data_IF_977868421864
#
_entry.id   IF_977868421864
#
_cell.length_a   1.000
_cell.length_b   1.000
_cell.length_c   1.000
_cell.angle_alpha   90.00
_cell.angle_beta   90.00
_cell.angle_gamma   90.00
#
_symmetry.space_group_name_H-M   'P 1'
#
loop_
_entity.id
_entity.type
_entity.pdbx_description
1 polymer ?
#
# COMPACT_ATOMS: atom_id res chain seq x y z
N UNK A 1 33.87 -10.40 12.62
CA UNK A 1 32.94 -10.50 10.76
C UNK A 1 32.67 -9.07 11.02
N UNK A 2 33.01 -8.91 9.88
CA UNK A 2 32.35 -7.46 9.42
C UNK A 2 31.10 -7.62 8.12
N UNK A 3 30.32 -6.75 8.42
CA UNK A 3 28.89 -6.41 7.97
C UNK A 3 29.42 -5.65 6.55
N UNK A 4 28.69 -6.21 5.69
CA UNK A 4 28.89 -5.43 4.29
C UNK A 4 27.50 -5.73 3.52
N UNK A 5 27.46 -4.51 2.78
CA UNK A 5 26.04 -3.89 2.04
C UNK A 5 26.20 -4.96 0.93
N UNK A 6 25.61 -5.57 0.59
CA UNK A 6 25.04 -6.28 -0.29
C UNK A 6 24.30 -5.86 -1.92
N UNK A 7 23.22 -5.13 -1.42
CA UNK A 7 22.27 -4.96 -2.40
C UNK A 7 22.14 -3.73 -1.55
N UNK A 8 21.48 -2.69 -2.76
CA UNK A 8 20.26 -1.86 -1.77
C UNK A 8 19.11 -1.59 -3.08
N UNK A 9 17.82 -1.39 -2.87
CA UNK A 9 17.51 -1.38 -3.42
C UNK A 9 16.25 -0.22 -3.13
N UNK A 10 15.05 0.56 -3.86
CA UNK A 10 14.32 1.65 -3.86
C UNK A 10 12.36 0.99 -4.22
N UNK A 11 11.48 1.38 -3.43
CA UNK A 11 10.32 1.00 -3.39
C UNK A 11 9.46 2.13 -3.09
N UNK A 12 8.88 2.46 -4.15
CA UNK A 12 7.46 3.61 -3.76
C UNK A 12 6.04 2.74 -4.40
N UNK A 13 5.57 2.48 -2.64
CA UNK A 13 4.29 2.15 -2.38
C UNK A 13 3.46 3.03 -2.82
N UNK A 14 2.29 2.42 -4.00
CA UNK A 14 0.95 3.39 -4.31
C UNK A 14 0.16 2.85 -3.75
N UNK A 15 -0.10 3.46 -2.20
CA UNK A 15 -1.85 3.01 -1.34
C UNK A 15 -2.49 3.97 -1.07
N UNK A 16 -2.99 4.56 -2.29
CA UNK A 16 -4.42 5.32 -2.06
C UNK A 16 -5.45 5.34 -1.08
N UNK A 17 -6.07 3.74 -0.92
CA UNK A 17 -7.09 3.71 0.00
C UNK A 17 -6.33 3.84 1.30
N UNK A 18 -5.01 3.81 1.85
CA UNK A 18 -4.41 3.42 3.08
C UNK A 18 -4.52 5.26 3.30
N UNK A 19 -4.37 6.15 2.65
CA UNK A 19 -4.33 7.93 2.97
C UNK A 19 -5.89 8.09 3.03
N UNK A 20 -6.86 7.38 2.36
CA UNK A 20 -8.60 7.69 2.46
C UNK A 20 -9.33 7.34 3.74
N UNK A 21 -8.50 5.70 4.24
CA UNK A 21 -9.25 5.41 5.23
C UNK A 21 -8.36 5.18 6.17
N UNK A 22 -7.11 5.17 6.51
CA UNK A 22 -6.13 5.50 7.93
C UNK A 22 -5.08 6.50 7.64
N UNK A 23 -4.88 7.37 6.77
CA UNK A 23 -4.91 8.72 6.85
C UNK A 23 -5.55 10.03 8.04
N UNK A 24 -4.90 10.24 8.95
CA UNK A 24 -4.83 11.26 9.98
C UNK A 24 -6.06 12.18 9.70
N UNK A 25 -5.84 13.22 8.86
CA UNK A 25 -6.65 14.08 8.19
C UNK A 25 -8.26 13.30 7.57
N UNK A 26 -8.43 12.41 7.02
CA UNK A 26 -9.34 11.70 6.77
C UNK A 26 -10.24 11.51 7.83
N UNK A 27 -9.46 10.51 8.52
CA UNK A 27 -10.04 9.77 9.56
C UNK A 27 -11.09 11.01 10.77
N UNK A 28 -10.04 11.76 10.74
CA UNK A 28 -10.20 12.97 11.60
C UNK A 28 -11.65 13.75 11.45
N UNK A 29 -11.71 14.30 9.71
CA UNK A 29 -12.86 14.75 9.53
C UNK A 29 -13.98 14.11 9.32
N UNK A 30 -13.58 12.34 9.05
CA UNK A 30 -14.89 11.21 9.29
C UNK A 30 -15.73 11.59 10.42
N UNK A 31 -14.95 11.50 11.75
CA UNK A 31 -15.36 11.50 13.47
C UNK A 31 -15.98 13.04 13.43
N UNK A 32 -14.99 14.65 12.83
CA UNK A 32 -16.03 15.51 13.27
C UNK A 32 -17.47 15.92 12.25
N UNK A 33 -16.92 15.37 11.04
CA UNK A 33 -18.09 15.94 10.11
C UNK A 33 -18.13 14.63 8.97
N UNK A 34 -18.74 13.98 8.90
CA UNK A 34 -18.71 12.83 8.09
C UNK A 34 -19.59 13.10 7.20
N UNK A 35 -19.80 14.25 6.67
CA UNK A 35 -21.12 14.27 5.26
C UNK A 35 -19.94 15.52 4.87
N UNK A 36 -18.96 15.72 4.87
CA UNK A 36 -18.24 17.00 4.48
C UNK A 36 -17.83 16.98 3.11
N UNK A 37 -17.88 18.03 2.26
CA UNK A 37 -17.61 17.91 0.96
C UNK A 37 -16.19 17.44 0.88
N UNK A 38 -14.86 18.09 1.02
CA UNK A 38 -14.03 17.17 1.26
C UNK A 38 -13.86 16.06 1.33
N UNK A 39 -14.52 14.75 2.30
CA UNK A 39 -14.58 13.65 2.09
C UNK A 39 -15.52 12.63 0.48
N UNK A 40 -16.01 13.64 0.04
CA UNK A 40 -16.77 13.04 -1.11
C UNK A 40 -15.49 13.63 -2.47
N UNK A 41 -14.37 14.75 -1.97
CA UNK A 41 -14.28 15.37 -3.06
C UNK A 41 -12.64 14.51 -3.27
N UNK A 42 -12.40 14.31 -1.96
CA UNK A 42 -10.84 13.48 -1.73
C UNK A 42 -10.57 12.56 -2.91
N UNK A 43 -11.58 11.27 -2.95
CA UNK A 43 -11.08 10.05 -3.95
C UNK A 43 -11.08 10.47 -5.35
N UNK A 44 -11.37 11.81 -6.07
CA UNK A 44 -11.07 12.50 -7.30
C UNK A 44 -10.39 12.97 -7.39
N UNK A 45 -9.57 13.18 -6.36
CA UNK A 45 -7.92 14.00 -6.58
C UNK A 45 -7.15 12.70 -6.06
N UNK A 46 -7.30 12.20 -5.74
CA UNK A 46 -6.28 10.69 -5.69
C UNK A 46 -5.57 10.05 -7.35
N UNK A 47 -4.42 10.33 -7.25
CA UNK A 47 -3.83 9.90 -8.58
C UNK A 47 -4.08 8.29 -9.11
N UNK A 48 -4.26 7.88 -10.18
CA UNK A 48 -4.07 6.16 -10.50
C UNK A 48 -2.88 5.81 -10.36
N UNK A 49 -3.13 4.57 -10.13
CA UNK A 49 -1.30 4.04 -10.58
C UNK A 49 -1.01 4.23 -11.74
N UNK A 50 -1.30 4.33 -12.71
CA UNK A 50 -0.67 4.89 -14.22
C UNK A 50 -0.38 6.10 -14.11
N UNK A 51 -0.87 6.90 -13.54
CA UNK A 51 -0.25 8.54 -13.73
C UNK A 51 0.81 8.70 -12.18
N UNK A 52 0.69 7.42 -11.49
CA UNK A 52 1.85 7.51 -10.39
C UNK A 52 2.93 6.80 -11.25
N UNK A 53 3.16 5.78 -11.93
CA UNK A 53 4.28 5.60 -12.77
C UNK A 53 4.75 6.24 -13.77
N UNK A 54 3.68 7.00 -14.41
CA UNK A 54 4.08 8.25 -15.34
C UNK A 54 4.54 9.62 -14.64
N UNK A 55 4.43 9.41 -13.41
CA UNK A 55 4.95 11.06 -12.62
C UNK A 55 6.29 10.65 -12.95
N UNK A 56 6.70 11.66 -13.88
CA UNK A 56 8.60 12.56 -13.95
C UNK A 56 9.16 12.23 -12.57
N UNK A 57 9.22 12.55 -11.24
CA UNK A 57 9.74 12.55 -10.11
C UNK A 57 9.96 11.31 -10.26
N UNK A 58 8.75 10.15 -10.23
CA UNK A 58 8.38 8.89 -9.27
C UNK A 58 9.62 8.15 -10.76
N UNK A 59 9.80 7.96 -11.44
CA UNK A 59 10.26 7.87 -13.02
C UNK A 59 11.74 8.04 -12.20
N UNK A 60 12.35 9.21 -12.33
CA UNK A 60 13.59 9.44 -11.69
C UNK A 60 14.09 8.83 -10.54
N UNK A 61 13.35 8.62 -9.43
CA UNK A 61 13.83 8.00 -8.34
C UNK A 61 13.88 6.44 -8.84
N UNK A 62 13.31 5.77 -9.02
CA UNK A 62 13.70 4.16 -9.22
C UNK A 62 14.68 4.44 -10.75
N UNK A 63 15.15 5.83 -11.02
CA UNK A 63 16.15 5.32 -11.77
C UNK A 63 16.33 5.29 -13.94
N UNK A 64 15.29 5.66 -13.75
CA UNK A 64 14.56 5.25 -15.20
C UNK A 64 14.84 6.89 -16.25
N UNK A 65 15.31 7.75 -15.13
CA UNK A 65 15.02 9.32 -15.79
C UNK A 65 16.99 9.91 -14.72
N UNK A 66 17.60 10.13 -15.29
CA UNK A 66 18.87 11.19 -14.58
C UNK A 66 18.08 11.99 -14.43
N UNK A 67 18.50 12.51 -12.67
CA UNK A 67 17.86 14.12 -12.64
C UNK A 67 17.96 15.62 -13.32
N UNK A 68 19.76 15.09 -13.89
CA UNK A 68 19.47 16.68 -15.26
C UNK A 68 18.28 16.37 -16.31
N UNK A 69 17.98 15.40 -16.29
CA UNK A 69 16.99 15.30 -17.03
C UNK A 69 15.69 16.05 -17.05
N UNK A 70 15.24 15.37 -15.63
CA UNK A 70 14.51 16.07 -14.99
C UNK A 70 13.95 17.43 -15.03
N UNK A 71 15.22 17.84 -14.42
CA UNK A 71 15.83 19.50 -14.55
C UNK A 71 14.73 20.03 -15.37
N UNK A 72 15.06 19.58 -16.83
CA UNK A 72 14.96 20.59 -18.65
C UNK A 72 13.03 20.04 -18.85
N UNK A 73 12.49 19.54 -17.53
CA UNK A 73 11.06 19.38 -17.30
C UNK A 73 10.72 20.98 -16.45
N UNK A 74 9.83 21.19 -17.52
CA UNK A 74 9.51 22.38 -16.28
C UNK A 74 8.27 21.83 -15.15
N UNK A 75 8.72 22.54 -14.35
CA UNK A 75 8.00 22.56 -13.05
C UNK A 75 6.65 23.42 -13.15
N UNK A 76 5.54 22.77 -12.52
CA UNK A 76 5.42 21.68 -11.58
C UNK A 76 5.19 20.94 -12.46
N UNK A 77 4.76 19.20 -12.05
CA UNK A 77 5.24 18.64 -12.21
C UNK A 77 3.82 17.26 -12.65
N UNK A 78 3.36 17.42 -11.91
CA UNK A 78 1.90 17.17 -11.27
C UNK A 78 0.57 16.94 -12.71
N UNK A 79 0.53 17.49 -13.83
CA UNK A 79 0.35 17.48 -15.07
C UNK A 79 1.18 16.94 -16.10
N UNK A 80 2.32 16.67 -15.90
CA UNK A 80 3.12 16.27 -16.72
C UNK A 80 3.01 14.48 -16.94
N UNK A 81 3.58 14.04 -17.87
CA UNK A 81 3.20 12.43 -18.19
C UNK A 81 4.36 12.07 -18.92
N UNK A 82 5.17 11.41 -18.67
CA UNK A 82 6.36 10.58 -19.00
C UNK A 82 5.91 9.58 -19.82
N UNK A 83 6.21 9.45 -20.86
CA UNK A 83 6.00 8.71 -22.09
C UNK A 83 6.96 7.16 -21.73
N UNK A 84 6.59 6.20 -22.17
CA UNK A 84 6.92 5.15 -21.71
C UNK A 84 7.35 4.38 -20.63
N UNK A 85 6.87 5.16 -19.26
CA UNK A 85 7.18 4.86 -18.13
C UNK A 85 6.93 3.49 -17.67
N UNK A 86 7.94 2.79 -16.62
CA UNK A 86 7.44 1.64 -16.08
C UNK A 86 7.47 1.60 -14.90
N UNK A 87 6.79 0.62 -14.53
CA UNK A 87 6.85 0.31 -12.80
C UNK A 87 8.04 0.13 -12.58
N UNK A 88 8.99 -0.84 -13.49
CA UNK A 88 10.38 -0.86 -12.75
C UNK A 88 11.28 -0.04 -12.82
N UNK A 89 12.84 0.17 -12.45
CA UNK A 89 13.63 0.90 -12.85
C UNK A 89 14.81 0.21 -12.62
N UNK A 90 16.37 1.11 -12.65
CA UNK A 90 17.65 0.28 -12.41
C UNK A 90 17.70 0.08 -10.73
N UNK A 91 16.82 1.10 -9.79
CA UNK A 91 17.22 1.10 -8.22
C UNK A 91 15.90 0.46 -7.71
N UNK A 92 14.95 -0.12 -8.28
CA UNK A 92 13.69 0.16 -7.89
C UNK A 92 12.50 -0.19 -8.19
N UNK A 93 11.26 -0.36 -7.85
CA UNK A 93 9.98 -0.26 -8.67
C UNK A 93 8.90 0.80 -8.01
N UNK A 94 7.79 1.02 -8.80
CA UNK A 94 6.37 1.69 -8.39
C UNK A 94 5.84 0.48 -8.07
N UNK A 95 4.82 0.18 -6.74
CA UNK A 95 4.68 -1.31 -6.58
C UNK A 95 2.97 -0.53 -6.38
N UNK A 96 2.08 -1.54 -6.74
CA UNK A 96 0.45 -1.12 -6.36
C UNK A 96 0.20 -1.41 -5.46
N UNK A 97 -0.92 -1.16 -4.78
CA UNK A 97 -1.22 -1.39 -3.17
C UNK A 97 -1.54 -2.68 -3.11
N UNK A 98 -1.87 -3.33 -4.22
CA UNK A 98 -2.41 -4.79 -3.79
C UNK A 98 -1.23 -5.51 -3.79
N UNK A 99 -0.70 -5.28 -4.05
CA UNK A 99 1.05 -6.12 -4.05
C UNK A 99 1.47 -5.74 -2.56
N UNK A 100 1.17 -4.31 -2.21
CA UNK A 100 1.99 -3.66 -1.29
C UNK A 100 1.29 -4.58 0.32
N UNK A 101 0.06 -5.05 -0.10
CA UNK A 101 -0.60 -5.82 1.03
C UNK A 101 -0.50 -6.93 1.32
N UNK A 102 0.00 -7.52 0.43
CA UNK A 102 0.76 -8.81 0.76
C UNK A 102 1.62 -9.36 1.17
N UNK A 103 2.96 -7.71 0.90
CA UNK A 103 4.05 -7.73 2.17
C UNK A 103 4.29 -7.12 3.50
N UNK A 104 2.59 -6.54 3.80
CA UNK A 104 2.55 -6.22 5.14
C UNK A 104 2.10 -7.49 5.84
N UNK A 105 1.70 -8.50 4.81
CA UNK A 105 1.03 -9.77 5.91
C UNK A 105 2.55 -10.83 6.27
N UNK A 106 3.03 -10.87 4.56
CA UNK A 106 4.27 -11.63 4.82
C UNK A 106 5.48 -11.04 5.95
N UNK A 107 5.50 -9.83 6.42
CA UNK A 107 5.93 -9.36 6.83
C UNK A 107 5.96 -9.53 8.55
N UNK A 108 4.25 -9.43 8.86
CA UNK A 108 3.95 -9.52 10.04
C UNK A 108 4.03 -10.79 10.94
N UNK A 109 5.15 -10.92 11.73
CA UNK A 109 5.05 -11.86 12.53
C UNK A 109 4.29 -12.10 13.84
N UNK A 110 3.32 -11.20 13.98
CA UNK A 110 2.56 -11.22 14.79
C UNK A 110 0.75 -11.99 14.69
N UNK A 111 0.77 -12.04 13.08
CA UNK A 111 -0.21 -13.08 12.51
C UNK A 111 -1.34 -12.16 12.76
N UNK A 112 -1.67 -10.94 12.88
CA UNK A 112 -2.29 -9.63 13.33
C UNK A 112 -3.13 -8.86 11.99
N UNK A 113 -2.41 -9.79 10.40
CA UNK A 113 -2.84 -9.26 9.67
C UNK A 113 -3.35 -10.20 8.90
N UNK A 114 -4.79 -9.97 8.48
CA UNK A 114 -5.84 -10.55 8.08
C UNK A 114 -6.52 -10.22 6.98
N UNK A 115 -6.14 -11.05 5.66
CA UNK A 115 -6.54 -10.39 4.23
C UNK A 115 -8.08 -11.30 4.11
N UNK A 116 -8.89 -11.05 2.86
CA UNK A 116 -10.03 -11.46 2.95
C UNK A 116 -9.24 -12.24 1.37
N UNK A 117 -10.15 -13.74 1.17
CA UNK A 117 -9.88 -14.74 0.52
C UNK A 117 -9.87 -14.74 -0.83
N UNK A 118 -11.37 -13.58 -1.41
CA UNK A 118 -11.40 -13.42 -3.01
C UNK A 118 -10.23 -12.43 -2.89
N UNK A 119 -9.92 -11.45 -2.47
CA UNK A 119 -8.81 -10.39 -2.82
C UNK A 119 -7.39 -11.41 -3.03
N UNK A 120 -7.10 -12.21 -2.09
CA UNK A 120 -5.93 -13.01 -2.20
C UNK A 120 -5.70 -13.94 -3.55
N UNK A 121 -7.14 -14.68 -3.91
CA UNK A 121 -7.38 -15.16 -5.33
C UNK A 121 -7.10 -14.78 -6.18
N UNK A 122 -7.35 -13.47 -6.21
CA UNK A 122 -7.27 -12.47 -7.41
C UNK A 122 -5.72 -11.95 -7.15
N UNK A 123 -5.22 -11.83 -6.48
CA UNK A 123 -4.00 -11.07 -6.81
C UNK A 123 -2.96 -11.56 -6.57
N UNK A 124 -3.12 -12.76 -5.68
CA UNK A 124 -1.50 -13.77 -5.53
C UNK A 124 -0.80 -13.93 -6.80
N UNK A 125 -1.29 -14.39 -7.89
CA UNK A 125 -0.69 -14.61 -8.96
C UNK A 125 0.28 -13.55 -9.48
N UNK A 126 -0.71 -12.23 -9.52
CA UNK A 126 0.47 -11.17 -10.08
C UNK A 126 1.31 -10.62 -9.17
N UNK A 127 0.85 -10.72 -7.64
CA UNK A 127 2.05 -10.28 -6.92
C UNK A 127 3.11 -11.45 -7.09
N UNK A 128 2.81 -12.87 -7.20
CA UNK A 128 3.99 -13.94 -7.74
C UNK A 128 4.41 -13.81 -9.33
N UNK A 129 4.35 -13.00 -10.07
CA UNK A 129 4.43 -12.50 -11.36
C UNK A 129 5.83 -11.77 -11.14
N UNK A 130 5.91 -10.86 -9.53
CA UNK A 130 6.94 -9.75 -9.69
C UNK A 130 8.02 -10.29 -9.54
N UNK A 131 9.42 -9.46 -10.44
CA UNK A 131 10.27 -10.36 -10.47
C UNK A 131 11.30 -10.16 -9.31
N UNK A 132 11.02 -9.79 -8.41
CA UNK A 132 12.01 -9.88 -6.54
C UNK A 132 11.00 -10.96 -6.15
N UNK A 133 9.94 -11.23 -5.91
CA UNK A 133 8.94 -12.16 -5.48
C UNK A 133 9.64 -13.40 -5.75
N UNK A 134 10.38 -14.11 -4.80
CA UNK A 134 10.81 -15.58 -5.31
C UNK A 134 9.23 -16.71 -4.42
N UNK A 135 9.52 -18.05 -4.46
CA UNK A 135 9.00 -19.12 -4.27
C UNK A 135 8.83 -18.72 -2.51
N UNK A 136 9.70 -18.82 -2.12
CA UNK A 136 9.62 -18.21 -0.72
C UNK A 136 9.00 -17.32 0.43
N UNK A 137 8.85 -16.82 -0.53
CA UNK A 137 8.16 -14.85 -0.48
C UNK A 137 6.75 -15.22 -0.42
N UNK A 138 6.40 -15.90 -1.80
CA UNK A 138 5.01 -16.10 -2.31
C UNK A 138 4.20 -17.07 -1.38
N UNK A 139 4.76 -18.05 -0.83
CA UNK A 139 4.34 -19.61 -0.10
C UNK A 139 4.09 -18.78 1.55
N UNK A 140 4.42 -17.62 1.39
CA UNK A 140 4.03 -17.11 2.96
C UNK A 140 2.73 -16.43 3.09
N UNK A 141 2.35 -15.99 1.41
CA UNK A 141 0.51 -15.62 1.50
C UNK A 141 -0.16 -17.15 2.13
N UNK A 142 -0.98 -16.02 3.35
CA UNK A 142 -2.18 -17.37 3.86
C UNK A 142 -3.42 -16.68 2.71
N UNK A 143 -4.34 -18.51 2.77
CA UNK A 143 -5.35 -18.38 1.70
C UNK A 143 -5.94 -17.09 1.63
N UNK A 144 -6.31 -16.08 2.92
CA UNK A 144 -6.94 -15.71 3.39
C UNK A 144 -8.17 -15.79 4.08
N UNK A 145 -9.26 -15.11 4.73
CA UNK A 145 -10.35 -15.25 5.41
C UNK A 145 -11.71 -15.17 4.55
N UNK A 146 -12.70 -15.53 5.28
CA UNK A 146 -14.28 -15.31 5.10
C UNK A 146 -14.43 -13.46 4.94
N UNK A 147 -15.16 -12.85 4.22
CA UNK A 147 -14.94 -11.61 4.63
C UNK A 147 -16.28 -11.22 5.82
N UNK A 148 -17.14 -12.29 6.03
CA UNK A 148 -17.74 -11.76 7.49
C UNK A 148 -17.13 -11.76 8.60
N UNK A 149 -15.56 -12.55 8.46
CA UNK A 149 -14.79 -13.15 9.63
C UNK A 149 -13.98 -11.23 9.58
N UNK A 150 -13.61 -10.78 8.39
CA UNK A 150 -12.80 -9.69 8.60
C UNK A 150 -14.19 -8.47 9.17
N UNK A 151 -15.35 -8.42 8.88
CA UNK A 151 -16.69 -7.50 9.03
C UNK A 151 -16.55 -7.91 10.54
N UNK A 152 -16.45 -8.64 10.87
CA UNK A 152 -16.24 -8.97 12.79
C UNK A 152 -15.29 -8.39 13.47
N UNK A 153 -14.16 -8.87 13.27
CA UNK A 153 -12.61 -8.07 13.40
C UNK A 153 -13.08 -7.06 13.29
N UNK A 154 -13.12 -6.24 12.59
CA UNK A 154 -13.17 -5.02 12.17
C UNK A 154 -14.52 -4.26 13.21
N UNK A 155 -15.84 -4.88 13.19
CA UNK A 155 -16.96 -3.83 13.93
C UNK A 155 -16.97 -4.19 15.17
N UNK A 156 -16.41 -5.70 15.73
CA UNK A 156 -16.51 -6.01 17.14
C UNK A 156 -15.49 -6.21 17.70
N UNK A 157 -14.30 -6.05 17.15
CA UNK A 157 -13.33 -6.24 17.97
C UNK A 157 -12.15 -5.06 17.75
N UNK A 158 -12.87 -4.22 16.74
CA UNK A 158 -12.01 -2.83 16.55
C UNK A 158 -10.77 -3.21 15.81
N UNK A 159 -10.52 -3.62 15.12
CA UNK A 159 -9.55 -3.82 14.17
C UNK A 159 -9.22 -3.07 13.11
N UNK A 160 -8.22 -2.77 12.29
CA UNK A 160 -8.07 -1.66 11.71
C UNK A 160 -8.37 -1.88 10.44
N UNK A 161 -9.35 -1.62 9.69
CA UNK A 161 -9.82 -2.19 8.47
C UNK A 161 -8.49 -1.43 7.34
N UNK A 162 -8.41 -2.30 6.42
CA UNK A 162 -7.34 -2.28 4.95
C UNK A 162 -8.80 -2.38 4.04
N UNK A 163 -8.37 -1.36 3.04
CA UNK A 163 -9.25 -1.39 1.80
C UNK A 163 -8.42 -0.88 0.58
N UNK A 164 -8.91 -2.04 -0.34
CA UNK A 164 -8.96 -1.15 -1.88
C UNK A 164 -9.53 -1.40 -2.88
N UNK A 165 -9.42 -0.61 -3.40
CA UNK A 165 -10.69 0.36 -4.08
C UNK A 165 -11.57 0.27 -3.57
N UNK A 166 -12.10 0.92 -2.63
CA UNK A 166 -13.08 0.87 -1.95
C UNK A 166 -13.66 -0.36 -1.21
N UNK A 167 -13.24 -1.22 -1.33
CA UNK A 167 -13.39 -2.34 -0.68
C UNK A 167 -12.73 -2.60 0.37
N UNK A 168 -13.40 -3.74 1.77
CA UNK A 168 -13.03 -3.91 2.86
C UNK A 168 -12.14 -5.44 2.13
N UNK A 169 -10.61 -5.27 2.06
CA UNK A 169 -9.64 -6.58 1.66
C UNK A 169 -9.21 -6.81 2.70
N UNK A 170 -9.50 -6.48 3.74
CA UNK A 170 -8.67 -7.14 5.11
C UNK A 170 -9.05 -6.28 6.06
N UNK A 171 -8.06 -6.69 7.37
CA UNK A 171 -7.94 -5.77 8.98
C UNK A 171 -6.54 -6.02 9.28
N UNK A 172 -5.84 -5.13 10.26
CA UNK A 172 -5.00 -5.62 11.42
C UNK A 172 -5.45 -5.52 12.66
N UNK A 173 -5.56 -6.34 13.12
CA UNK A 173 -5.88 -6.85 14.25
C UNK A 173 -4.96 -6.53 15.61
N UNK A 174 -5.59 -5.95 16.60
CA UNK A 174 -4.62 -6.02 17.94
C UNK A 174 -4.00 -7.12 18.25
N UNK A 175 -2.63 -6.98 18.84
CA UNK A 175 -1.46 -7.62 19.10
C UNK A 175 -1.96 -8.10 20.81
N UNK A 176 -2.67 -7.52 21.51
CA UNK A 176 -3.19 -7.62 22.75
C UNK A 176 -4.79 -6.95 23.23
N UNK A 177 -5.34 -7.20 24.10
CA UNK A 177 -6.45 -6.70 24.47
C UNK A 177 -6.42 -5.16 25.53
N UNK A 178 -5.26 -5.02 26.40
CA UNK A 178 -5.02 -3.26 27.08
C UNK A 178 -3.83 -3.11 26.89
N UNK A 179 -2.90 -3.67 25.92
CA UNK A 179 -1.50 -2.97 25.77
C UNK A 179 -1.56 -1.56 24.41
N UNK A 180 -1.74 -0.56 24.69
CA UNK A 180 -1.88 0.85 24.03
C UNK A 180 -1.00 0.24 22.84
N UNK A 181 0.34 -0.39 23.91
CA UNK A 181 1.23 0.10 22.54
C UNK A 181 1.20 -1.26 21.52
N UNK A 182 0.03 -2.06 21.62
CA UNK A 182 -0.17 -2.86 21.06
C UNK A 182 -1.43 -3.53 20.72
N UNK A 183 -2.15 -2.21 20.41
CA UNK A 183 -3.52 -1.83 19.28
C UNK A 183 -3.52 -2.27 17.99
N UNK A 184 -4.81 -1.88 17.69
CA UNK A 184 -4.51 -2.25 16.10
C UNK A 184 -4.36 -1.01 15.57
N UNK A 185 -4.56 0.27 15.52
CA UNK A 185 -4.10 0.98 15.29
C UNK A 185 -2.49 1.41 15.79
N UNK A 186 -1.84 1.04 16.26
CA UNK A 186 -0.05 0.82 16.49
C UNK A 186 0.23 -0.33 15.81
N UNK A 187 -0.34 -1.47 15.53
CA UNK A 187 0.43 -2.46 14.79
C UNK A 187 0.06 -2.54 13.19
N UNK A 188 -0.88 -1.44 12.69
CA UNK A 188 -0.86 -0.89 11.47
C UNK A 188 0.12 0.14 11.10
N UNK A 189 0.65 1.12 12.14
CA UNK A 189 1.67 2.43 11.69
C UNK A 189 2.93 1.89 11.58
#
# INVERSE_FOLDING_TARGET
MNSVIKGASYVLAHTPDMVLYNGTTQTTERIVNPDSEYLKEVPEHLRSYEDCVAYWPNQTYIGNVHPDELAQVEAPWYDKKMENASRYGKYGEIMPEEEFLFLVQISDQFEVVKLEKNFVEKYKGQFAANPIITEDISSQIEDGVELSEIEGYVNDEHAEALYFNHELVGCVKRAHDIDQNLSAHVMHE
#
